data_IF_305552260805
#
_entry.id   IF_305552260805
#
_cell.length_a   1.000
_cell.length_b   1.000
_cell.length_c   1.000
_cell.angle_alpha   90.00
_cell.angle_beta   90.00
_cell.angle_gamma   90.00
#
_symmetry.space_group_name_H-M   'P 1'
#
loop_
_entity.id
_entity.type
_entity.pdbx_description
1 polymer ?
#
# COMPACT_ATOMS: atom_id res chain seq x y z
N UNK A 1 4.22 3.48 -19.62
CA UNK A 1 3.97 3.15 -18.28
C UNK A 1 2.94 2.29 -17.66
N UNK A 2 3.16 1.55 -16.96
CA UNK A 2 2.09 0.55 -16.35
C UNK A 2 1.36 1.62 -15.60
N UNK A 3 0.34 1.19 -15.28
CA UNK A 3 -0.70 2.39 -14.35
C UNK A 3 -0.78 2.01 -12.98
N UNK A 4 -0.10 0.55 -12.15
CA UNK A 4 0.76 0.46 -11.08
C UNK A 4 2.02 1.18 -10.58
N UNK A 5 2.60 1.40 -11.79
CA UNK A 5 4.30 1.83 -11.58
C UNK A 5 3.70 3.43 -11.54
N UNK A 6 2.61 4.48 -11.82
CA UNK A 6 2.28 5.61 -11.33
C UNK A 6 1.66 5.93 -10.15
N UNK A 7 1.28 4.54 -9.37
CA UNK A 7 0.91 5.02 -8.04
C UNK A 7 2.02 4.30 -7.16
N UNK A 8 2.85 3.27 -7.51
CA UNK A 8 4.40 2.93 -7.00
C UNK A 8 5.40 4.38 -7.26
N UNK A 9 5.24 5.13 -8.17
CA UNK A 9 6.02 6.69 -8.04
C UNK A 9 5.09 7.68 -7.05
N UNK A 10 4.04 7.26 -6.99
CA UNK A 10 3.54 8.44 -5.64
C UNK A 10 3.80 7.48 -4.83
N UNK A 11 3.66 6.40 -4.15
CA UNK A 11 4.56 6.01 -2.74
C UNK A 11 5.68 6.44 -3.06
N UNK A 12 6.56 6.24 -3.38
CA UNK A 12 7.91 6.24 -3.61
C UNK A 12 7.94 8.24 -3.08
N UNK A 13 7.42 9.22 -3.73
CA UNK A 13 7.23 10.26 -2.93
C UNK A 13 7.05 11.00 -2.41
N UNK A 14 5.84 10.09 -1.73
CA UNK A 14 5.11 9.92 -0.11
C UNK A 14 6.62 9.54 0.68
N UNK A 15 7.18 8.32 0.22
CA UNK A 15 8.64 7.93 1.32
C UNK A 15 9.24 9.39 1.61
N UNK A 16 10.12 9.90 0.19
CA UNK A 16 10.86 11.21 0.20
C UNK A 16 10.24 11.98 1.06
N UNK A 17 9.22 12.29 1.08
CA UNK A 17 8.30 13.23 1.93
C UNK A 17 8.25 12.68 3.31
N UNK A 18 8.08 11.93 3.85
CA UNK A 18 7.90 11.25 5.04
C UNK A 18 9.86 11.65 5.53
N UNK A 19 10.77 11.32 4.50
CA UNK A 19 12.59 11.28 5.46
C UNK A 19 12.43 12.62 5.51
N UNK A 20 11.89 13.81 4.93
CA UNK A 20 11.91 14.88 5.20
C UNK A 20 11.18 15.96 5.86
N UNK A 21 9.85 15.46 6.87
CA UNK A 21 9.29 16.07 7.70
C UNK A 21 9.87 15.52 8.88
N UNK A 22 9.80 16.97 9.56
CA UNK A 22 10.93 16.94 11.37
C UNK A 22 9.40 16.54 12.56
N UNK A 23 8.49 16.57 11.61
CA UNK A 23 7.49 16.29 12.95
C UNK A 23 6.69 15.01 12.63
N UNK A 24 6.30 14.52 13.75
CA UNK A 24 5.94 13.08 14.08
C UNK A 24 4.17 12.97 13.51
N UNK A 25 3.67 13.89 13.29
CA UNK A 25 1.87 13.79 12.94
C UNK A 25 2.56 13.68 11.15
N UNK A 26 3.12 14.50 10.70
CA UNK A 26 3.78 15.03 8.93
C UNK A 26 4.22 13.85 8.31
N UNK A 27 5.34 13.00 9.10
CA UNK A 27 5.94 11.90 8.99
C UNK A 27 5.14 10.84 8.45
N UNK A 28 3.84 10.46 9.99
CA UNK A 28 2.79 9.94 10.05
C UNK A 28 1.89 9.96 9.22
N UNK A 29 1.28 10.85 8.37
CA UNK A 29 0.54 11.32 7.28
C UNK A 29 1.10 10.74 5.81
N UNK A 30 2.40 11.04 5.69
CA UNK A 30 2.94 10.20 4.29
C UNK A 30 3.43 9.03 4.31
N UNK A 31 3.70 8.44 5.84
CA UNK A 31 3.78 6.93 5.75
C UNK A 31 2.52 6.37 5.44
N UNK A 32 1.36 6.48 6.06
CA UNK A 32 -0.23 6.41 5.69
C UNK A 32 -0.16 6.24 4.28
N UNK A 33 -0.12 7.64 3.46
CA UNK A 33 -0.09 7.82 2.11
C UNK A 33 0.83 6.78 0.65
N UNK A 34 1.67 6.61 1.55
CA UNK A 34 3.02 5.52 1.11
C UNK A 34 2.25 4.23 0.82
N UNK A 35 1.66 3.69 2.10
CA UNK A 35 0.63 2.62 2.58
C UNK A 35 -0.04 2.09 1.33
N UNK A 36 -1.08 3.21 1.46
CA UNK A 36 -2.42 3.57 0.40
C UNK A 36 -1.89 3.25 -0.96
N UNK A 37 -0.74 4.41 -1.29
CA UNK A 37 -0.60 4.32 -3.24
C UNK A 37 0.25 2.91 -3.38
N UNK A 38 0.58 2.27 -2.66
CA UNK A 38 1.31 0.35 -2.49
C UNK A 38 0.30 -0.71 -2.67
N UNK A 39 -1.03 -0.45 -1.67
CA UNK A 39 -2.07 -1.39 -1.95
C UNK A 39 -2.85 -0.85 -3.29
N UNK A 40 -2.91 0.26 -3.62
CA UNK A 40 -3.69 0.47 -4.64
C UNK A 40 -2.64 0.02 -6.28
N UNK A 41 -1.60 0.17 -5.72
CA UNK A 41 -1.03 -0.45 -7.17
C UNK A 41 -1.15 -1.73 -7.46
N UNK A 42 -0.81 -2.27 -6.22
CA UNK A 42 -1.15 -4.13 -5.90
C UNK A 42 -2.89 -4.43 -6.52
N UNK A 43 -3.25 -3.54 -6.31
CA UNK A 43 -4.78 -3.82 -6.62
C UNK A 43 -5.49 -3.64 -8.31
N UNK A 44 -4.63 -2.69 -9.00
CA UNK A 44 -4.28 -2.45 -10.25
C UNK A 44 -3.41 -3.54 -11.26
N UNK A 45 -2.36 -3.90 -10.41
CA UNK A 45 -1.86 -5.20 -10.77
C UNK A 45 -3.02 -6.38 -11.29
N UNK A 46 -3.54 -6.54 -9.96
CA UNK A 46 -3.99 -7.94 -9.92
C UNK A 46 -5.80 -7.23 -10.84
N UNK A 47 -6.06 -6.25 -10.75
CA UNK A 47 -7.30 -6.11 -12.20
C UNK A 47 -6.71 -6.07 -13.63
N UNK A 48 -5.03 -6.27 -13.50
CA UNK A 48 -4.34 -5.62 -14.63
C UNK A 48 -4.12 -7.48 -15.12
N UNK A 49 -4.64 -7.89 -14.29
CA UNK A 49 -4.26 -9.64 -14.56
C UNK A 49 -2.86 -10.53 -14.20
N UNK A 50 -1.83 -9.23 -13.42
CA UNK A 50 -0.03 -9.68 -13.54
C UNK A 50 -0.18 -10.31 -12.29
N UNK A 51 -1.00 -10.13 -11.34
CA UNK A 51 -0.66 -11.21 -10.09
C UNK A 51 -2.03 -11.75 -10.02
N UNK A 52 -1.82 -13.00 -9.48
CA UNK A 52 -2.76 -13.99 -9.28
C UNK A 52 -3.44 -13.64 -8.18
N UNK A 53 -5.27 -13.82 -8.23
CA UNK A 53 -5.82 -13.19 -7.22
C UNK A 53 -5.65 -14.07 -5.52
N UNK A 54 -5.13 -15.27 -5.43
CA UNK A 54 -4.41 -15.84 -4.19
C UNK A 54 -3.10 -14.93 -3.53
N UNK A 55 -2.27 -13.99 -3.97
CA UNK A 55 -1.71 -13.60 -4.12
C UNK A 55 -2.05 -12.12 -3.72
N UNK A 56 -2.74 -11.30 -4.02
CA UNK A 56 -3.89 -10.32 -3.68
C UNK A 56 -4.46 -10.56 -2.73
N UNK A 57 -4.80 -11.31 -1.90
CA UNK A 57 -5.48 -11.46 -0.78
C UNK A 57 -4.47 -11.59 0.22
N UNK A 58 -3.12 -12.21 0.08
CA UNK A 58 -2.45 -12.18 1.29
C UNK A 58 -2.01 -11.14 1.98
N UNK A 59 -2.00 -10.16 0.68
CA UNK A 59 -1.38 -8.75 1.06
C UNK A 59 -2.18 -7.33 1.81
N UNK A 60 -3.56 -7.93 1.56
CA UNK A 60 -5.07 -6.92 1.62
C UNK A 60 -5.50 -6.90 3.36
N UNK A 61 -4.41 -8.23 4.28
CA UNK A 61 -4.85 -8.53 5.49
C UNK A 61 -3.75 -7.53 6.31
N UNK A 62 -4.14 -6.37 7.16
CA UNK A 62 -3.33 -5.82 7.64
C UNK A 62 -2.89 -7.28 9.10
N UNK A 63 -1.64 -7.14 9.11
CA UNK A 63 -0.67 -8.06 10.05
C UNK A 63 -1.53 -8.22 11.18
N UNK A 64 -2.43 -8.14 11.50
CA UNK A 64 -3.14 -7.67 13.07
C UNK A 64 -4.77 -8.45 13.27
N UNK A 65 -5.41 -8.65 12.20
CA UNK A 65 -6.92 -8.95 12.47
C UNK A 65 -6.68 -10.34 12.75
N UNK A 66 -6.92 -10.99 13.85
CA UNK A 66 -7.19 -12.29 14.71
C UNK A 66 -8.36 -12.55 14.04
N UNK A 67 -8.69 -12.89 12.77
CA UNK A 67 -10.36 -13.51 13.08
C UNK A 67 -10.50 -14.23 14.44
N UNK A 68 -11.23 -14.11 15.22
CA UNK A 68 -11.86 -15.02 16.10
C UNK A 68 -12.84 -15.70 15.62
N UNK A 69 -13.10 -17.22 14.28
CA UNK A 69 -14.23 -17.84 14.70
C UNK A 69 -14.36 -18.10 16.00
N UNK A 70 -15.12 -18.11 16.88
CA UNK A 70 -15.85 -18.84 18.04
C UNK A 70 -17.17 -20.06 17.00
N UNK A 71 -16.66 -21.01 17.67
CA UNK A 71 -18.01 -22.03 17.08
C UNK A 71 -18.97 -21.71 16.98
#
# INVERSE_FOLDING_TARGET
MKRSQHLLDNAMICSKLAKRSTDKPTKARFRRMEAAWKALAREQDWLDGEIAPIEAFRFARPAGVRQSHAA
#
